data_IF_928766287671
#
_entry.id   IF_928766287671
#
_cell.length_a   1.000
_cell.length_b   1.000
_cell.length_c   1.000
_cell.angle_alpha   90.00
_cell.angle_beta   90.00
_cell.angle_gamma   90.00
#
_symmetry.space_group_name_H-M   'P 1'
#
loop_
_entity.id
_entity.type
_entity.pdbx_description
1 polymer ?
#
# COMPACT_ATOMS: atom_id res chain seq x y z
N UNK A 1 25.53 22.19 -11.41
CA UNK A 1 26.04 20.42 -11.87
C UNK A 1 23.88 19.97 -11.57
N UNK A 2 23.34 19.76 -12.26
CA UNK A 2 22.15 19.57 -12.40
C UNK A 2 21.51 17.57 -11.82
N UNK A 3 20.47 17.73 -10.89
CA UNK A 3 19.88 16.04 -10.04
C UNK A 3 18.94 16.32 -10.81
N UNK A 4 18.26 14.75 -11.21
CA UNK A 4 16.81 15.24 -11.49
C UNK A 4 16.62 13.43 -11.16
N UNK A 5 15.00 14.01 -10.18
CA UNK A 5 14.70 12.87 -9.52
C UNK A 5 12.93 12.57 -10.20
N UNK A 6 12.78 11.62 -9.98
CA UNK A 6 11.33 11.17 -9.90
C UNK A 6 10.16 11.37 -8.72
N UNK A 7 11.13 11.21 -7.45
CA UNK A 7 10.54 10.89 -6.41
C UNK A 7 10.16 12.17 -6.03
N UNK A 8 8.68 12.78 -5.76
CA UNK A 8 8.59 14.43 -5.82
C UNK A 8 8.69 14.23 -4.28
N UNK A 9 8.35 13.21 -3.48
CA UNK A 9 8.13 13.37 -1.97
C UNK A 9 9.76 13.57 -1.50
N UNK A 10 11.13 12.88 -2.10
CA UNK A 10 12.29 13.24 -1.63
C UNK A 10 12.77 14.88 -1.95
N UNK A 11 12.56 15.43 -3.60
CA UNK A 11 12.46 16.96 -3.97
C UNK A 11 11.92 17.32 -2.42
N UNK A 12 10.95 17.29 -2.31
CA UNK A 12 10.26 18.09 -1.25
C UNK A 12 10.74 18.35 0.03
N UNK A 13 11.37 17.49 0.40
CA UNK A 13 12.40 16.78 1.76
C UNK A 13 14.16 17.47 1.48
N UNK A 14 13.95 18.35 0.20
CA UNK A 14 15.09 18.91 -0.01
C UNK A 14 15.00 20.52 0.62
N UNK A 15 14.08 20.64 0.87
CA UNK A 15 13.52 22.17 1.52
C UNK A 15 12.79 22.66 2.34
N UNK A 16 12.71 21.23 3.41
CA UNK A 16 11.65 21.06 4.51
C UNK A 16 12.92 21.32 5.50
N UNK A 17 12.29 21.28 6.43
CA UNK A 17 12.93 21.71 7.77
C UNK A 17 12.12 20.89 8.91
N UNK A 18 10.78 19.85 8.57
CA UNK A 18 10.45 18.88 9.25
C UNK A 18 11.42 17.61 9.55
N UNK A 19 10.78 17.23 10.75
CA UNK A 19 11.90 16.27 11.15
C UNK A 19 10.83 14.81 10.64
N UNK A 20 11.56 13.64 10.59
CA UNK A 20 11.16 12.37 10.02
C UNK A 20 12.04 11.40 9.91
N UNK A 21 11.79 10.12 9.42
CA UNK A 21 12.49 8.47 9.70
C UNK A 21 13.72 8.88 8.77
N UNK A 22 13.66 9.91 7.72
CA UNK A 22 14.61 9.60 6.71
C UNK A 22 15.24 10.86 6.38
N UNK A 23 15.03 11.90 7.71
CA UNK A 23 15.65 13.65 7.48
C UNK A 23 17.29 13.74 7.36
N UNK A 24 17.68 12.91 8.37
CA UNK A 24 19.70 12.44 8.68
C UNK A 24 19.76 11.77 7.17
N UNK A 25 18.81 11.80 5.67
CA UNK A 25 19.62 11.81 4.68
C UNK A 25 19.71 12.98 3.96
N UNK A 26 18.67 14.20 4.42
CA UNK A 26 18.86 15.45 4.01
C UNK A 26 19.55 16.36 5.08
N UNK A 27 19.96 15.77 6.19
CA UNK A 27 20.97 16.20 6.65
C UNK A 27 22.05 15.72 6.15
N UNK A 28 22.61 14.56 5.43
CA UNK A 28 23.63 14.43 5.07
C UNK A 28 23.99 15.18 3.85
N UNK A 29 22.62 15.20 3.28
CA UNK A 29 22.29 15.90 1.46
C UNK A 29 23.59 17.42 1.87
N UNK A 30 22.95 17.88 2.80
CA UNK A 30 22.95 19.33 2.91
C UNK A 30 24.35 19.64 3.06
N UNK A 31 25.07 18.31 4.19
CA UNK A 31 26.21 18.76 4.37
C UNK A 31 27.59 18.41 3.16
N UNK A 32 26.75 17.37 2.31
CA UNK A 32 27.82 17.20 1.12
C UNK A 32 27.63 18.41 0.24
N UNK A 33 26.97 18.92 -0.33
CA UNK A 33 26.34 20.39 -0.53
C UNK A 33 27.48 21.40 0.01
N UNK A 34 27.33 21.60 1.07
CA UNK A 34 28.08 22.66 1.62
C UNK A 34 29.57 22.49 1.60
N UNK A 35 30.40 20.99 1.51
CA UNK A 35 31.45 21.08 1.56
C UNK A 35 31.45 20.76 0.23
N UNK A 36 31.05 20.86 -0.91
CA UNK A 36 31.44 20.97 -2.33
C UNK A 36 31.52 22.60 -2.68
N UNK A 37 30.37 23.18 -1.71
CA UNK A 37 30.16 24.41 -2.33
C UNK A 37 31.15 25.50 -1.88
N UNK A 38 31.84 25.10 -0.59
CA UNK A 38 33.57 25.73 0.12
C UNK A 38 34.48 25.40 -1.07
N UNK A 39 34.91 23.88 -1.68
CA UNK A 39 35.45 24.00 -2.42
C UNK A 39 35.67 24.81 -3.91
N UNK A 40 34.19 25.18 -4.12
CA UNK A 40 33.82 25.48 -5.04
C UNK A 40 32.57 26.57 -5.46
N UNK A 41 33.10 27.59 -4.43
CA UNK A 41 32.21 29.17 -4.49
C UNK A 41 31.27 29.25 -5.49
N UNK A 42 31.40 28.82 -6.79
CA UNK A 42 30.61 29.00 -8.28
C UNK A 42 29.57 27.87 -8.30
N UNK A 43 30.02 26.92 -7.87
CA UNK A 43 29.04 25.92 -8.48
C UNK A 43 27.74 26.28 -8.14
N UNK A 44 27.56 25.76 -9.09
CA UNK A 44 25.58 26.05 -8.66
C UNK A 44 24.92 24.58 -9.04
N UNK A 45 23.93 24.04 -7.88
CA UNK A 45 23.34 23.07 -7.99
C UNK A 45 21.55 23.06 -8.42
N UNK A 46 21.12 22.36 -9.34
CA UNK A 46 19.81 22.64 -9.68
C UNK A 46 18.85 21.05 -9.29
N UNK A 47 18.03 21.16 -8.49
CA UNK A 47 17.40 19.56 -8.43
C UNK A 47 16.13 19.94 -8.97
N UNK A 48 16.34 18.89 -10.57
CA UNK A 48 14.55 19.03 -11.13
C UNK A 48 14.00 17.73 -10.60
N UNK A 49 12.56 17.71 -11.04
CA UNK A 49 11.57 16.73 -11.19
C UNK A 49 11.83 15.96 -12.87
N UNK A 50 11.99 14.79 -12.61
CA UNK A 50 11.94 14.08 -14.12
C UNK A 50 10.34 13.03 -13.59
N UNK A 51 9.59 12.59 -14.72
CA UNK A 51 8.55 11.75 -14.72
C UNK A 51 9.18 10.19 -14.73
N UNK A 52 8.84 9.35 -13.29
CA UNK A 52 9.38 8.09 -13.93
C UNK A 52 8.32 7.23 -14.84
N UNK A 53 9.38 6.30 -15.18
CA UNK A 53 8.26 5.51 -15.77
C UNK A 53 8.22 5.73 -17.58
N UNK A 54 8.92 6.54 -17.72
CA UNK A 54 8.56 7.52 -19.04
C UNK A 54 9.11 6.90 -20.20
N UNK A 55 10.53 5.98 -20.42
CA UNK A 55 11.12 5.88 -21.33
C UNK A 55 12.86 6.68 -20.77
N UNK A 56 12.50 7.27 -19.84
CA UNK A 56 13.94 8.20 -20.31
C UNK A 56 15.13 8.09 -19.37
N UNK A 57 15.91 7.65 -20.51
CA UNK A 57 17.34 6.11 -20.42
C UNK A 57 17.92 6.59 -19.21
N UNK A 58 18.58 7.82 -18.77
CA UNK A 58 18.90 8.06 -17.20
C UNK A 58 18.16 7.98 -15.93
N UNK A 59 17.10 7.92 -15.88
CA UNK A 59 15.71 7.63 -14.78
C UNK A 59 15.88 6.35 -14.83
N UNK A 60 15.59 5.44 -15.72
CA UNK A 60 15.11 4.07 -16.15
C UNK A 60 16.67 3.44 -15.50
N UNK A 61 17.80 3.62 -16.21
CA UNK A 61 19.02 2.89 -15.64
C UNK A 61 19.26 3.11 -13.90
N UNK A 62 19.39 4.75 -13.42
CA UNK A 62 19.15 4.92 -11.70
C UNK A 62 18.27 3.90 -11.45
N UNK A 63 16.83 3.72 -11.91
CA UNK A 63 15.74 3.22 -11.55
C UNK A 63 15.69 1.44 -11.39
N UNK A 64 16.70 0.89 -12.32
CA UNK A 64 17.00 -0.38 -12.57
C UNK A 64 18.29 -0.50 -11.62
N UNK A 65 19.48 0.05 -11.13
CA UNK A 65 20.34 -0.13 -10.29
C UNK A 65 19.98 0.01 -8.90
N UNK A 66 18.80 0.67 -8.54
CA UNK A 66 18.10 0.69 -7.43
C UNK A 66 17.31 -0.33 -7.12
N UNK A 67 17.04 -0.87 -7.98
CA UNK A 67 15.84 -2.55 -8.08
C UNK A 67 16.81 -3.32 -7.55
N UNK A 68 17.89 -3.72 -8.72
CA UNK A 68 18.98 -4.72 -8.45
C UNK A 68 19.51 -4.15 -6.48
N UNK A 69 19.94 -3.40 -6.45
CA UNK A 69 20.71 -3.02 -5.15
C UNK A 69 19.70 -3.41 -4.19
N UNK A 70 18.28 -3.86 -4.27
CA UNK A 70 17.02 -3.89 -3.53
C UNK A 70 16.90 -5.65 -3.32
N UNK A 71 16.83 -5.94 -4.49
CA UNK A 71 16.84 -6.99 -4.87
C UNK A 71 18.21 -8.40 -4.11
N UNK A 72 19.50 -7.93 -4.83
CA UNK A 72 20.79 -8.82 -4.34
C UNK A 72 20.95 -8.00 -3.03
N UNK A 73 21.40 -7.21 -2.49
CA UNK A 73 21.34 -6.32 -1.18
C UNK A 73 22.52 -5.63 -1.83
N UNK A 74 22.84 -4.76 -0.54
CA UNK A 74 23.82 -3.63 -0.10
C UNK A 74 25.76 -4.22 -0.49
N UNK A 75 26.12 -3.41 -0.85
CA UNK A 75 27.31 -3.47 -0.93
C UNK A 75 28.13 -3.30 0.61
N UNK A 76 29.13 -4.34 0.43
CA UNK A 76 29.93 -4.42 2.25
C UNK A 76 29.80 -3.24 2.67
N UNK A 77 30.22 -3.14 3.96
CA UNK A 77 29.37 -2.42 5.22
C UNK A 77 31.08 -1.36 5.23
N UNK A 78 31.64 -1.84 4.47
CA UNK A 78 32.90 -1.04 4.96
C UNK A 78 33.18 -0.57 3.63
N UNK A 79 32.68 -0.65 2.49
CA UNK A 79 32.41 0.01 1.04
C UNK A 79 31.08 1.12 0.91
N UNK A 80 30.67 1.19 2.15
CA UNK A 80 29.21 1.74 2.75
C UNK A 80 30.17 3.31 2.87
N UNK A 81 29.66 4.27 3.00
CA UNK A 81 29.78 5.43 2.99
C UNK A 81 29.65 5.44 5.00
N UNK A 82 30.39 6.52 5.58
CA UNK A 82 30.25 5.97 7.24
C UNK A 82 29.12 6.41 7.63
N UNK A 83 28.03 6.97 7.16
CA UNK A 83 26.85 7.82 7.39
C UNK A 83 25.67 6.24 6.84
N UNK A 84 25.76 5.43 6.19
CA UNK A 84 25.40 4.41 5.89
C UNK A 84 25.43 3.26 6.35
N UNK A 85 26.97 3.19 7.33
CA UNK A 85 27.44 1.73 8.13
C UNK A 85 26.02 2.10 9.08
N UNK A 86 25.06 2.71 9.47
CA UNK A 86 24.84 2.37 11.11
C UNK A 86 23.59 1.96 10.87
N UNK A 87 23.00 1.19 11.15
CA UNK A 87 21.85 0.52 11.40
C UNK A 87 20.51 1.43 10.91
N UNK A 88 19.40 1.03 9.57
CA UNK A 88 18.63 2.10 9.28
C UNK A 88 17.59 2.25 10.38
N UNK A 89 17.17 2.97 10.68
CA UNK A 89 16.00 3.55 11.50
C UNK A 89 14.59 2.07 11.32
N UNK A 90 14.21 2.24 12.47
CA UNK A 90 13.51 1.74 12.53
C UNK A 90 12.07 1.77 11.95
N UNK A 91 11.09 1.31 11.08
CA UNK A 91 10.28 1.95 9.84
C UNK A 91 8.86 1.52 10.58
N UNK A 92 8.16 2.46 11.61
CA UNK A 92 7.19 2.47 12.31
C UNK A 92 5.88 2.02 11.08
N UNK A 93 5.88 2.02 10.00
CA UNK A 93 5.23 1.67 9.10
C UNK A 93 5.56 0.93 8.22
N UNK A 94 6.78 -0.17 8.18
CA UNK A 94 7.11 -1.35 7.98
C UNK A 94 6.59 -2.33 9.21
N UNK A 95 6.62 -2.12 10.50
CA UNK A 95 6.07 -2.75 11.62
C UNK A 95 4.67 -2.56 11.28
N UNK A 96 3.56 -1.99 11.05
CA UNK A 96 2.24 -1.76 10.80
C UNK A 96 2.15 -2.73 9.75
N UNK A 97 2.49 -2.60 8.65
CA UNK A 97 2.25 -3.22 7.52
C UNK A 97 2.65 -4.75 7.77
N UNK A 98 3.65 -5.20 8.38
CA UNK A 98 3.86 -6.95 8.39
C UNK A 98 2.69 -7.40 9.46
N UNK A 99 3.18 -6.58 10.69
CA UNK A 99 1.89 -6.94 11.84
C UNK A 99 0.30 -7.02 11.38
N UNK A 100 0.16 -6.38 10.06
CA UNK A 100 -1.02 -5.75 9.64
C UNK A 100 -1.46 -6.94 8.69
N UNK A 101 -0.08 -7.72 7.95
CA UNK A 101 -0.32 -8.62 7.22
C UNK A 101 -0.14 -9.90 7.42
N UNK A 102 0.55 -10.17 9.01
CA UNK A 102 0.50 -11.73 9.68
C UNK A 102 -1.11 -11.63 10.52
N UNK A 103 -1.59 -10.82 10.79
CA UNK A 103 -2.91 -10.28 11.48
C UNK A 103 -4.16 -10.65 10.35
N UNK A 104 -4.27 -10.24 9.21
CA UNK A 104 -5.01 -10.54 8.09
C UNK A 104 -5.27 -11.88 7.36
N UNK A 105 -3.75 -12.58 7.96
CA UNK A 105 -2.94 -14.01 7.55
C UNK A 105 -4.14 -15.31 8.60
N UNK A 106 -3.77 -14.52 9.87
CA UNK A 106 -4.83 -15.56 10.48
C UNK A 106 -6.14 -15.03 10.81
N UNK A 107 -6.71 -14.59 10.47
CA UNK A 107 -8.10 -14.04 10.19
C UNK A 107 -8.78 -14.83 8.99
N UNK A 108 -8.32 -15.10 8.12
CA UNK A 108 -8.40 -15.77 7.15
C UNK A 108 -8.15 -17.43 7.19
N UNK A 109 -7.09 -17.85 7.72
CA UNK A 109 -6.89 -18.85 8.47
C UNK A 109 -7.93 -19.51 9.66
N UNK A 110 -8.77 -18.44 10.41
CA UNK A 110 -9.72 -18.75 11.66
C UNK A 110 -10.97 -18.83 10.61
N UNK A 111 -11.16 -17.94 9.58
CA UNK A 111 -12.59 -17.88 8.62
C UNK A 111 -12.58 -18.91 8.25
N UNK A 112 -11.61 -19.67 7.56
CA UNK A 112 -11.60 -20.68 6.46
C UNK A 112 -12.12 -22.05 7.70
N UNK A 113 -11.70 -21.86 8.94
CA UNK A 113 -12.20 -23.01 9.68
C UNK A 113 -13.80 -23.50 10.34
N UNK A 114 -14.34 -22.07 9.87
CA UNK A 114 -15.70 -21.49 9.78
C UNK A 114 -16.60 -22.35 9.91
N UNK A 115 -17.60 -22.79 10.71
CA UNK A 115 -18.79 -23.54 9.75
C UNK A 115 -19.31 -21.91 8.88
N UNK A 116 -19.39 -20.63 8.40
CA UNK A 116 -19.39 -20.40 7.57
C UNK A 116 -18.83 -19.80 6.37
N UNK A 117 -17.48 -20.48 6.19
CA UNK A 117 -16.67 -20.23 5.27
C UNK A 117 -17.30 -20.87 3.65
N UNK A 118 -17.66 -22.03 3.72
CA UNK A 118 -18.39 -22.88 2.87
C UNK A 118 -19.48 -22.00 2.07
N UNK A 119 -20.14 -21.16 3.16
CA UNK A 119 -21.79 -20.71 2.45
C UNK A 119 -21.18 -19.25 1.94
N UNK A 120 -19.86 -18.88 2.54
CA UNK A 120 -19.36 -17.58 1.91
C UNK A 120 -18.51 -17.75 0.25
N UNK A 121 -18.05 -18.90 0.67
CA UNK A 121 -16.92 -19.12 -0.77
C UNK A 121 -17.99 -19.19 -2.04
N UNK A 122 -19.41 -19.33 -1.89
CA UNK A 122 -20.37 -20.07 -2.93
C UNK A 122 -20.55 -18.69 -3.44
N UNK A 123 -20.25 -17.36 -2.95
CA UNK A 123 -21.10 -15.99 -3.15
C UNK A 123 -19.89 -15.28 -3.74
N UNK A 124 -19.01 -15.44 -2.79
CA UNK A 124 -17.57 -14.20 -2.85
C UNK A 124 -16.20 -15.05 -2.73
N UNK A 125 -15.63 -15.70 -3.55
CA UNK A 125 -14.90 -16.33 -3.74
C UNK A 125 -13.06 -15.76 -3.32
N UNK A 126 -12.35 -16.07 -2.34
CA UNK A 126 -11.44 -15.74 -2.04
C UNK A 126 -11.14 -15.64 -0.72
N UNK A 127 -10.16 -15.02 -0.34
CA UNK A 127 -10.01 -14.38 0.96
C UNK A 127 -10.47 -13.94 1.64
N UNK A 128 -10.83 -14.03 2.95
CA UNK A 128 -12.03 -13.26 3.64
C UNK A 128 -11.47 -11.95 3.93
N UNK A 129 -10.37 -11.47 4.06
CA UNK A 129 -9.86 -9.89 4.15
C UNK A 129 -9.90 -9.18 2.85
N UNK A 130 -9.27 -9.95 1.68
CA UNK A 130 -9.61 -9.13 0.54
C UNK A 130 -10.87 -8.95 0.10
N UNK A 131 -11.22 -9.83 0.06
CA UNK A 131 -13.13 -9.34 0.14
C UNK A 131 -13.76 -8.80 0.43
N UNK A 132 -13.69 -8.81 1.92
CA UNK A 132 -13.95 -7.31 2.94
C UNK A 132 -13.45 -6.44 2.22
N UNK A 133 -12.22 -6.17 2.07
CA UNK A 133 -11.21 -4.91 1.32
C UNK A 133 -12.19 -4.42 -0.12
N UNK A 134 -12.45 -5.34 -0.55
CA UNK A 134 -13.12 -5.25 -1.82
C UNK A 134 -14.76 -4.96 -2.08
N UNK A 135 -15.12 -5.42 -0.91
CA UNK A 135 -16.36 -4.97 -0.54
C UNK A 135 -16.81 -3.64 -0.10
N UNK A 136 -16.21 -3.13 0.81
CA UNK A 136 -15.71 -1.56 1.35
C UNK A 136 -15.19 -1.03 0.21
N UNK A 137 -15.01 -0.77 -0.88
CA UNK A 137 -14.44 -0.35 -1.71
C UNK A 137 -15.77 -0.31 -2.57
N UNK A 138 -16.14 -0.95 -3.02
CA UNK A 138 -17.46 -0.71 -4.04
C UNK A 138 -18.63 -0.54 -3.24
N UNK A 139 -18.85 -0.32 -2.24
CA UNK A 139 -19.61 -0.06 -1.13
C UNK A 139 -19.53 1.22 -0.44
N UNK A 140 -17.98 2.64 -0.56
CA UNK A 140 -17.63 3.42 -0.70
C UNK A 140 -19.12 4.32 -0.70
N UNK A 141 -19.28 5.29 0.08
CA UNK A 141 -20.09 6.43 -0.25
C UNK A 141 -21.87 5.86 0.09
N UNK A 142 -22.09 4.37 0.08
CA UNK A 142 -23.52 4.18 0.24
C UNK A 142 -23.63 4.43 1.98
N UNK A 143 -25.39 4.55 1.90
CA UNK A 143 -25.80 4.61 2.82
C UNK A 143 -25.84 3.26 3.64
N UNK A 144 -25.47 2.92 4.63
CA UNK A 144 -26.00 1.76 5.70
C UNK A 144 -26.92 0.83 5.11
N UNK A 145 -27.82 1.59 5.06
CA UNK A 145 -29.24 0.95 4.23
C UNK A 145 -29.03 0.15 3.16
N UNK A 146 -28.47 0.51 1.91
CA UNK A 146 -28.32 0.16 0.95
C UNK A 146 -27.46 -0.79 1.03
N UNK A 147 -26.00 -1.23 1.55
CA UNK A 147 -24.96 -1.78 2.12
C UNK A 147 -25.50 -3.28 2.38
N UNK A 148 -26.64 -2.53 3.35
CA UNK A 148 -27.57 -3.86 4.49
C UNK A 148 -28.33 -4.98 3.08
N UNK A 149 -28.84 -4.14 2.44
CA UNK A 149 -29.76 -4.81 1.20
C UNK A 149 -28.66 -6.17 0.30
N UNK A 150 -27.34 -4.84 -0.11
CA UNK A 150 -26.76 -5.23 -0.52
C UNK A 150 -25.90 -7.42 0.05
N UNK A 151 -25.64 -6.72 1.03
CA UNK A 151 -25.56 -7.88 2.03
C UNK A 151 -26.89 -8.95 2.19
N UNK A 152 -27.53 -9.08 2.03
CA UNK A 152 -28.87 -9.66 2.43
C UNK A 152 -29.07 -10.13 0.78
N UNK A 153 -29.33 -9.58 -0.37
CA UNK A 153 -29.41 -9.76 -1.57
C UNK A 153 -28.22 -11.20 -1.61
N UNK A 154 -26.62 -10.67 -1.18
CA UNK A 154 -25.69 -11.20 -1.60
C UNK A 154 -25.70 -12.91 -1.24
N UNK A 155 -26.07 -12.38 -0.15
CA UNK A 155 -26.25 -14.19 1.17
C UNK A 155 -27.20 -14.77 0.70
N UNK A 156 -28.37 -14.22 0.30
CA UNK A 156 -29.79 -14.97 -0.15
C UNK A 156 -30.75 -14.65 1.10
N UNK A 157 -30.36 -14.10 2.10
CA UNK A 157 -31.35 -13.82 3.47
C UNK A 157 -31.72 -12.90 3.24
N UNK A 158 -32.63 -12.20 2.56
CA UNK A 158 -33.65 -11.55 2.29
C UNK A 158 -34.78 -11.77 2.62
N UNK A 159 -35.94 -10.51 1.79
CA UNK A 159 -37.27 -10.91 1.51
C UNK A 159 -37.87 -11.22 0.39
N UNK A 160 -37.60 -11.85 -0.30
CA UNK A 160 -37.45 -12.32 -1.57
C UNK A 160 -38.66 -13.83 -1.11
N UNK A 161 -39.71 -13.83 -2.12
CA UNK A 161 -40.25 -15.22 -1.75
C UNK A 161 -39.24 -16.72 -1.70
N UNK A 162 -38.93 -16.56 -2.27
CA UNK A 162 -37.58 -17.54 -2.11
C UNK A 162 -37.45 -18.28 -0.89
N UNK A 163 -36.55 -16.85 0.05
CA UNK A 163 -36.23 -17.28 1.32
C UNK A 163 -37.25 -17.60 1.87
N UNK A 164 -38.39 -16.36 2.25
CA UNK A 164 -39.32 -16.68 2.78
C UNK A 164 -40.34 -18.22 3.38
N UNK A 165 -40.16 -18.87 2.17
CA UNK A 165 -40.76 -19.84 2.00
C UNK A 165 -39.52 -20.99 2.57
N UNK A 166 -38.50 -20.77 2.56
CA UNK A 166 -37.75 -21.41 3.32
C UNK A 166 -37.67 -21.20 4.16
N UNK A 167 -37.81 -20.19 5.26
CA UNK A 167 -37.81 -20.25 6.49
C UNK A 167 -39.55 -20.50 6.89
N UNK A 168 -40.30 -21.02 5.97
CA UNK A 168 -41.87 -21.27 6.60
C UNK A 168 -42.56 -19.94 6.70
N UNK A 169 -42.21 -18.91 6.06
CA UNK A 169 -43.46 -17.44 6.37
C UNK A 169 -44.31 -17.42 5.09
N UNK A 170 -44.00 -18.35 4.30
CA UNK A 170 -45.13 -18.19 3.06
C UNK A 170 -45.19 -19.17 2.73
N UNK A 171 -46.43 -19.88 1.87
CA UNK A 171 -47.06 -21.20 1.24
C UNK A 171 -46.09 -21.57 0.10
N UNK A 172 -45.39 -20.45 -1.02
CA UNK A 172 -44.76 -21.04 -2.15
C UNK A 172 -43.23 -19.88 -1.97
N UNK A 173 -42.84 -20.07 -2.75
CA UNK A 173 -41.39 -19.57 -2.98
C UNK A 173 -41.70 -19.06 -4.49
N UNK A 174 -42.85 -18.90 -5.12
CA UNK A 174 -42.99 -18.05 -6.29
C UNK A 174 -43.35 -16.63 -5.82
N UNK A 175 -43.26 -15.73 -6.29
CA UNK A 175 -43.78 -14.69 -6.52
C UNK A 175 -45.27 -14.55 -6.93
N UNK A 176 -46.52 -14.01 -6.52
CA UNK A 176 -47.97 -14.06 -6.75
C UNK A 176 -48.08 -13.27 -7.94
N UNK A 177 -47.51 -12.34 -8.47
CA UNK A 177 -47.27 -10.80 -9.55
C UNK A 177 -46.29 -11.59 -10.50
N UNK A 178 -45.37 -11.92 -10.88
CA UNK A 178 -44.38 -12.40 -11.59
C UNK A 178 -44.61 -13.30 -12.68
#
# INVERSE_FOLDING_TARGET
VSLWIDNTSAISATGSNRTGPAHYLMDHFHSLYHQVKRRHPAIELTVGWVPGHEGIEGNEAADEEAKKAALHGSSPKELLPSVFRKPLPISCSAIKKTFAKELNGAWDQMFKRSPRHDRLQRISIGEATATARKFRRITKGLKKSHTSILVQLRTGHNFLYRHLHRIGKTASPLCPCC
#
